data_IF_615672543254
#
_entry.id   IF_615672543254
#
_cell.length_a   1.000
_cell.length_b   1.000
_cell.length_c   1.000
_cell.angle_alpha   90.00
_cell.angle_beta   90.00
_cell.angle_gamma   90.00
#
_symmetry.space_group_name_H-M   'P 1'
#
loop_
_entity.id
_entity.type
_entity.pdbx_description
1 polymer ?
#
# COMPACT_ATOMS: atom_id res chain seq x y z
N UNK A 1 43.60 28.04 26.35
CA UNK A 1 44.14 27.47 25.14
C UNK A 1 43.94 26.19 24.97
N UNK A 2 44.34 25.39 25.57
CA UNK A 2 44.26 23.90 25.60
C UNK A 2 42.83 23.60 25.53
N UNK A 3 42.08 24.40 26.27
CA UNK A 3 40.56 23.70 26.51
C UNK A 3 39.68 23.67 24.97
N UNK A 4 40.16 24.79 24.45
CA UNK A 4 39.04 25.36 23.13
C UNK A 4 39.87 24.44 22.18
N UNK A 5 40.90 23.73 21.82
CA UNK A 5 41.48 22.95 20.69
C UNK A 5 40.64 21.53 21.12
N UNK A 6 40.33 21.02 22.37
CA UNK A 6 39.89 19.95 22.33
C UNK A 6 38.50 20.05 22.37
N UNK A 7 37.79 21.16 22.43
CA UNK A 7 36.35 20.98 22.05
C UNK A 7 35.89 20.99 20.54
N UNK A 8 37.13 22.05 19.67
CA UNK A 8 37.25 21.98 18.36
C UNK A 8 37.25 20.89 17.73
N UNK A 9 38.19 20.20 17.86
CA UNK A 9 37.97 18.21 17.67
C UNK A 9 37.09 17.57 17.95
N UNK A 10 36.23 17.73 19.48
CA UNK A 10 35.09 17.06 19.87
C UNK A 10 33.80 17.64 18.80
N UNK A 11 33.89 18.62 18.36
CA UNK A 11 32.88 19.03 17.34
C UNK A 11 33.18 18.48 15.77
N UNK A 12 34.11 18.71 15.80
CA UNK A 12 34.53 17.94 14.02
C UNK A 12 34.24 16.92 14.10
N UNK A 13 34.62 16.20 15.43
CA UNK A 13 34.88 14.64 15.06
C UNK A 13 32.90 14.52 15.11
N UNK A 14 31.99 14.88 15.81
CA UNK A 14 31.08 14.94 15.61
C UNK A 14 29.98 14.58 14.45
N UNK A 15 30.47 15.79 13.81
CA UNK A 15 30.25 16.72 12.67
C UNK A 15 30.56 15.98 11.73
N UNK A 16 31.93 15.04 11.32
CA UNK A 16 32.69 14.03 10.19
C UNK A 16 31.38 12.60 10.73
N UNK A 17 31.73 12.25 11.72
CA UNK A 17 30.56 11.12 12.17
C UNK A 17 29.10 11.09 11.43
N UNK A 18 28.62 12.04 11.96
CA UNK A 18 27.01 12.45 11.54
C UNK A 18 26.97 12.73 10.13
N UNK A 19 27.94 13.41 9.02
CA UNK A 19 27.94 13.75 7.70
C UNK A 19 28.15 12.42 7.19
N UNK A 20 29.27 11.36 7.80
CA UNK A 20 29.69 10.00 7.17
C UNK A 20 27.82 9.01 7.22
N UNK A 21 27.26 9.17 8.70
CA UNK A 21 26.12 9.00 8.58
C UNK A 21 24.80 9.10 7.19
N UNK A 22 24.94 10.31 7.41
CA UNK A 22 24.07 10.99 6.53
C UNK A 22 24.39 10.73 4.57
N UNK A 23 25.72 10.23 4.38
CA UNK A 23 26.09 9.77 3.31
C UNK A 23 26.01 8.72 3.00
N UNK A 24 25.99 7.69 4.31
CA UNK A 24 25.57 6.14 3.80
C UNK A 24 24.12 6.34 3.47
N UNK A 25 22.84 7.13 4.42
CA UNK A 25 21.57 6.87 4.19
C UNK A 25 21.25 7.47 2.58
N UNK A 26 21.69 8.81 2.33
CA UNK A 26 21.29 9.12 0.92
C UNK A 26 22.13 8.46 -0.22
N UNK A 27 22.97 7.60 -0.48
CA UNK A 27 23.79 6.34 -1.31
C UNK A 27 22.91 5.29 -1.25
N UNK A 28 22.73 4.76 -0.10
CA UNK A 28 21.93 3.68 0.06
C UNK A 28 20.65 4.01 -0.50
N UNK A 29 19.56 5.15 0.02
CA UNK A 29 18.23 5.53 -0.48
C UNK A 29 18.41 5.62 -2.06
N UNK A 30 19.38 6.36 -3.09
CA UNK A 30 19.58 6.68 -3.91
C UNK A 30 19.76 4.87 -4.76
N UNK A 31 20.49 3.87 -4.75
CA UNK A 31 20.52 2.57 -5.03
C UNK A 31 19.07 2.22 -4.65
N UNK A 32 18.57 2.20 -3.53
CA UNK A 32 16.74 1.47 -3.92
C UNK A 32 15.54 2.23 -4.74
N UNK A 33 16.06 3.87 -4.60
CA UNK A 33 15.32 4.44 -5.75
C UNK A 33 15.40 4.35 -6.86
N UNK A 34 16.76 3.89 -7.40
CA UNK A 34 17.33 3.79 -8.65
C UNK A 34 16.23 2.53 -9.38
N UNK A 35 16.20 1.48 -8.42
CA UNK A 35 15.09 0.43 -8.86
C UNK A 35 14.09 0.75 -8.56
N UNK A 36 12.95 1.25 -7.59
CA UNK A 36 12.28 1.69 -7.66
C UNK A 36 11.64 2.69 -8.66
N UNK A 37 12.61 3.99 -9.42
CA UNK A 37 11.91 4.76 -10.62
C UNK A 37 11.77 3.23 -11.90
N UNK A 38 13.11 2.42 -12.36
CA UNK A 38 12.73 1.13 -13.11
C UNK A 38 11.12 1.03 -12.73
N UNK A 39 11.12 0.38 -12.30
CA UNK A 39 9.81 -0.31 -11.72
C UNK A 39 8.56 0.52 -12.18
N UNK A 40 8.59 1.68 -11.38
CA UNK A 40 7.29 3.03 -12.29
C UNK A 40 7.79 3.15 -13.60
N UNK A 41 8.54 3.06 -14.21
CA UNK A 41 8.46 3.29 -15.18
C UNK A 41 7.82 2.36 -16.55
N UNK A 42 8.39 1.07 -15.79
CA UNK A 42 7.87 -0.17 -16.48
C UNK A 42 6.05 0.01 -16.67
N UNK A 43 5.82 0.18 -14.78
CA UNK A 43 4.54 0.08 -14.57
C UNK A 43 3.97 0.85 -15.44
N UNK A 44 4.30 2.19 -15.68
CA UNK A 44 3.82 3.12 -16.02
C UNK A 44 3.49 2.73 -17.80
N UNK A 45 4.53 2.58 -18.33
CA UNK A 45 4.35 1.92 -19.44
C UNK A 45 3.14 1.04 -19.86
N UNK A 46 3.56 -0.02 -18.70
CA UNK A 46 2.15 -1.17 -18.86
C UNK A 46 0.96 -0.58 -18.88
N UNK A 47 0.37 0.39 -17.55
CA UNK A 47 -0.90 0.73 -17.82
C UNK A 47 -1.04 2.14 -19.01
N UNK A 48 -0.04 3.10 -19.68
CA UNK A 48 -0.20 3.33 -20.70
C UNK A 48 -0.80 2.67 -22.15
N UNK A 49 0.13 1.30 -22.24
CA UNK A 49 0.11 0.48 -23.29
C UNK A 49 -1.49 -0.10 -23.14
N UNK A 50 -2.10 0.24 -22.58
CA UNK A 50 -3.50 -0.34 -22.56
C UNK A 50 -4.78 0.42 -23.84
N UNK A 51 -5.47 -0.33 -24.67
CA UNK A 51 -6.44 0.24 -25.51
C UNK A 51 -7.13 1.60 -25.16
N UNK A 52 -8.07 0.62 -23.92
CA UNK A 52 -8.73 1.80 -23.15
C UNK A 52 -8.48 2.25 -21.81
N UNK A 53 -8.37 3.80 -22.18
CA UNK A 53 -8.18 3.87 -21.05
C UNK A 53 -9.13 4.47 -20.16
N UNK A 54 -9.86 3.46 -19.21
CA UNK A 54 -10.67 3.67 -18.29
C UNK A 54 -10.65 4.70 -17.00
N UNK A 55 -11.32 5.25 -16.37
CA UNK A 55 -11.06 6.28 -15.08
C UNK A 55 -10.09 5.37 -14.49
N UNK A 56 -10.54 4.06 -13.95
CA UNK A 56 -9.59 3.62 -13.30
C UNK A 56 -8.32 3.19 -13.90
N UNK A 57 -7.77 3.31 -15.11
CA UNK A 57 -6.40 3.39 -15.46
C UNK A 57 -5.62 4.71 -15.00
N UNK A 58 -6.86 5.80 -14.68
CA UNK A 58 -5.96 7.00 -14.33
C UNK A 58 -5.98 7.13 -12.63
N UNK A 59 -6.53 6.39 -12.34
CA UNK A 59 -6.51 6.23 -10.92
C UNK A 59 -5.53 5.23 -10.01
N UNK A 60 -5.71 4.47 -11.15
CA UNK A 60 -4.02 3.33 -10.84
C UNK A 60 -2.73 4.33 -11.13
N UNK A 61 -2.64 5.01 -12.00
CA UNK A 61 -1.23 5.95 -12.63
C UNK A 61 -1.29 7.18 -11.77
N UNK A 62 -2.19 7.58 -10.80
CA UNK A 62 -1.99 8.21 -10.22
C UNK A 62 -1.59 7.34 -8.55
N UNK A 63 -2.04 6.32 -8.27
CA UNK A 63 -1.75 5.38 -7.12
C UNK A 63 -0.24 4.96 -6.98
N UNK A 64 0.62 5.02 -8.44
CA UNK A 64 1.72 4.53 -8.96
C UNK A 64 2.59 6.32 -8.58
N UNK A 65 2.64 7.13 -9.68
CA UNK A 65 2.97 7.92 -9.34
C UNK A 65 2.77 9.01 -8.67
N UNK A 66 1.73 9.43 -7.60
CA UNK A 66 2.00 10.34 -6.08
C UNK A 66 3.16 9.46 -5.07
N UNK A 67 3.07 8.42 -4.85
CA UNK A 67 4.03 7.67 -3.91
C UNK A 67 5.40 7.68 -4.46
N UNK A 68 5.80 7.59 -5.70
CA UNK A 68 7.04 8.11 -6.25
C UNK A 68 7.36 9.44 -6.49
N UNK A 69 6.32 10.59 -6.87
CA UNK A 69 6.89 11.82 -6.74
C UNK A 69 7.17 12.17 -5.39
N UNK A 70 6.63 11.51 -3.88
CA UNK A 70 7.28 11.99 -2.71
C UNK A 70 8.37 11.20 -2.23
N UNK A 71 8.39 9.75 -2.93
CA UNK A 71 9.68 9.44 -2.39
C UNK A 71 10.88 10.38 -2.92
N UNK A 72 10.79 10.85 -4.56
CA UNK A 72 12.27 11.26 -5.22
C UNK A 72 11.88 13.02 -4.71
N UNK A 73 10.98 13.62 -3.86
CA UNK A 73 11.23 14.36 -3.42
C UNK A 73 11.45 14.69 -2.08
N UNK A 74 11.43 13.48 -0.99
CA UNK A 74 12.17 13.60 -0.12
C UNK A 74 13.85 13.33 -0.08
N UNK A 75 14.25 12.41 -1.44
CA UNK A 75 15.36 12.29 -1.58
C UNK A 75 16.12 13.45 -2.43
N UNK A 76 15.66 14.29 -3.33
CA UNK A 76 15.92 15.09 -3.51
C UNK A 76 16.29 16.31 -1.91
N UNK A 77 15.18 16.35 -1.27
CA UNK A 77 15.97 16.88 -0.22
C UNK A 77 16.61 16.47 0.68
N UNK A 78 16.80 15.51 1.10
CA UNK A 78 17.77 14.89 1.35
C UNK A 78 19.26 14.91 0.90
N UNK A 79 19.14 15.07 -0.18
CA UNK A 79 20.80 15.14 -0.88
C UNK A 79 20.83 16.66 -0.63
N UNK A 80 19.81 17.92 -0.84
CA UNK A 80 20.16 19.37 -0.75
C UNK A 80 20.47 19.58 0.74
N UNK A 81 19.81 18.71 1.75
CA UNK A 81 20.07 19.01 3.26
C UNK A 81 21.15 18.61 3.43
N UNK A 82 22.18 17.50 3.17
CA UNK A 82 23.33 17.39 3.11
C UNK A 82 24.66 18.48 2.77
N UNK A 83 24.41 18.67 1.73
CA UNK A 83 24.99 19.31 0.44
C UNK A 83 24.84 20.88 1.61
N UNK A 84 24.14 21.38 1.92
CA UNK A 84 23.82 22.41 2.69
C UNK A 84 24.52 22.71 3.94
N UNK A 85 24.39 21.20 4.56
CA UNK A 85 25.21 21.42 5.90
C UNK A 85 26.83 21.64 5.84
N UNK A 86 27.06 20.28 4.76
CA UNK A 86 28.28 20.72 4.25
C UNK A 86 28.94 22.14 3.86
N UNK A 87 28.01 22.92 3.03
CA UNK A 87 28.48 24.26 2.16
C UNK A 87 28.92 25.26 3.90
N UNK A 88 27.47 25.20 4.90
CA UNK A 88 27.43 25.66 5.96
C UNK A 88 28.56 25.55 6.93
N UNK A 89 29.10 24.43 7.13
CA UNK A 89 30.30 24.20 8.35
C UNK A 89 31.55 24.50 7.53
N UNK A 90 31.27 23.67 6.51
CA UNK A 90 32.97 23.35 5.34
C UNK A 90 33.49 24.69 4.46
N UNK A 91 32.66 25.11 3.99
CA UNK A 91 32.86 26.20 2.98
C UNK A 91 32.38 27.52 3.14
N UNK A 92 31.41 27.96 3.74
CA UNK A 92 30.90 29.02 4.10
C UNK A 92 31.97 29.22 5.41
N UNK A 93 31.51 31.17 5.65
CA UNK A 93 32.85 31.43 6.92
C UNK A 93 33.87 30.78 7.17
N UNK A 94 34.86 30.36 6.10
CA UNK A 94 35.98 29.90 6.64
C UNK A 94 37.19 30.76 7.79
N UNK A 95 36.36 32.16 7.48
CA UNK A 95 36.96 33.41 8.44
C UNK A 95 36.49 33.33 9.90
N UNK A 96 35.52 32.64 10.46
CA UNK A 96 35.21 32.06 11.65
C UNK A 96 35.69 30.80 12.30
N UNK A 97 36.18 30.89 13.57
CA UNK A 97 36.41 29.60 14.32
C UNK A 97 35.48 29.08 13.91
N UNK A 98 36.24 27.27 14.37
CA UNK A 98 35.53 26.18 13.79
C UNK A 98 34.27 26.07 14.98
N UNK A 99 34.50 26.70 16.15
CA UNK A 99 33.17 26.79 17.90
C UNK A 99 32.17 27.52 16.98
N UNK A 100 32.74 29.24 16.58
CA UNK A 100 31.69 29.76 16.19
C UNK A 100 30.89 29.61 15.04
N UNK A 101 31.62 28.81 14.00
CA UNK A 101 30.61 28.24 12.89
C UNK A 101 29.72 27.36 13.33
N UNK A 102 29.72 26.79 14.40
CA UNK A 102 28.60 25.48 15.08
C UNK A 102 27.79 26.20 16.19
N UNK A 103 28.52 27.46 16.79
CA UNK A 103 27.51 27.75 18.18
C UNK A 103 26.75 28.75 17.67
N UNK A 104 27.35 29.77 16.62
CA UNK A 104 26.78 30.94 15.82
C UNK A 104 26.89 30.53 14.75
N UNK A 105 25.95 29.84 13.98
CA UNK A 105 26.12 29.28 12.44
C UNK A 105 25.43 30.44 11.78
N UNK A 106 25.57 32.38 11.65
CA UNK A 106 25.13 33.22 10.65
C UNK A 106 23.32 33.34 11.17
N UNK A 107 23.68 32.91 12.53
CA UNK A 107 22.07 32.52 13.18
C UNK A 107 21.01 32.74 12.66
N UNK A 108 20.59 34.08 12.16
CA UNK A 108 19.03 35.12 11.54
C UNK A 108 19.38 34.08 10.16
N UNK A 109 20.19 34.42 9.21
CA UNK A 109 20.15 33.76 7.99
C UNK A 109 20.07 32.70 7.88
N UNK A 110 20.96 31.41 8.42
CA UNK A 110 21.07 30.65 8.44
C UNK A 110 19.76 29.90 8.45
N UNK A 111 19.31 30.03 10.19
CA UNK A 111 17.99 29.78 10.50
C UNK A 111 16.91 30.15 9.60
N UNK A 112 16.55 31.18 8.91
CA UNK A 112 15.52 31.84 8.01
C UNK A 112 15.81 30.61 7.05
N UNK A 113 16.84 30.48 6.34
CA UNK A 113 16.84 29.36 5.29
C UNK A 113 16.29 28.22 5.67
N UNK A 114 16.64 27.74 6.94
CA UNK A 114 16.84 26.31 7.45
C UNK A 114 15.15 26.02 7.72
N UNK A 115 14.80 27.14 8.14
CA UNK A 115 13.16 26.62 8.26
C UNK A 115 12.46 27.06 7.97
N UNK A 116 12.83 27.77 6.52
CA UNK A 116 11.50 27.88 5.27
C UNK A 116 11.96 26.37 4.16
N UNK A 117 13.07 25.69 4.51
CA UNK A 117 13.31 24.84 3.52
C UNK A 117 13.23 23.43 4.45
N UNK A 118 13.10 23.61 6.45
CA UNK A 118 12.85 22.36 6.69
C UNK A 118 11.62 22.23 6.85
N UNK A 119 10.90 23.14 7.34
CA UNK A 119 9.45 22.77 7.37
C UNK A 119 8.72 22.09 6.50
N UNK A 120 8.46 22.52 5.17
CA UNK A 120 8.43 21.35 4.06
C UNK A 120 8.88 20.07 4.00
N UNK A 121 10.46 19.59 4.07
CA UNK A 121 10.99 18.71 4.11
C UNK A 121 10.75 17.65 5.23
N UNK A 122 9.83 18.45 6.46
CA UNK A 122 9.35 17.60 6.98
C UNK A 122 7.95 17.03 7.41
N UNK A 123 7.15 18.26 7.03
CA UNK A 123 6.14 17.61 6.75
C UNK A 123 5.56 16.54 5.22
N UNK A 124 6.89 16.59 4.50
CA UNK A 124 7.01 15.98 3.71
C UNK A 124 7.91 14.05 3.87
N UNK A 125 8.63 14.51 4.85
CA UNK A 125 9.24 13.73 5.13
C UNK A 125 7.81 12.44 6.65
N UNK A 126 7.59 13.40 7.38
CA UNK A 126 5.76 12.93 8.39
C UNK A 126 5.17 12.16 7.22
N UNK A 127 5.05 13.12 6.18
CA UNK A 127 3.55 12.07 5.30
C UNK A 127 4.17 10.88 4.92
N UNK A 128 5.48 10.70 3.99
CA UNK A 128 6.44 9.41 3.96
C UNK A 128 6.29 8.63 4.94
N UNK A 129 5.92 8.84 6.11
CA UNK A 129 5.52 7.95 7.18
C UNK A 129 7.01 7.60 8.11
N UNK A 130 7.39 8.82 8.45
CA UNK A 130 8.87 9.42 8.94
C UNK A 130 9.48 7.96 9.87
N UNK A 131 9.31 7.68 11.18
CA UNK A 131 9.75 7.01 12.17
C UNK A 131 8.97 5.80 11.89
N UNK A 132 7.73 5.88 11.96
CA UNK A 132 6.73 4.75 12.22
C UNK A 132 5.69 4.38 10.67
N UNK A 133 5.26 2.86 10.87
CA UNK A 133 4.67 2.91 9.46
C UNK A 133 3.19 3.78 8.99
N UNK A 134 3.32 4.95 9.61
CA UNK A 134 1.77 5.33 9.00
C UNK A 134 1.96 6.95 8.31
N UNK A 135 2.67 6.28 7.04
CA UNK A 135 2.85 6.95 6.10
C UNK A 135 1.85 7.31 5.04
N UNK A 136 1.25 7.98 3.97
CA UNK A 136 1.14 8.17 2.91
C UNK A 136 1.01 6.67 2.08
N UNK A 137 2.38 6.56 1.29
CA UNK A 137 2.75 5.19 1.32
C UNK A 137 2.02 3.99 1.78
N UNK A 138 1.97 3.71 3.18
CA UNK A 138 1.67 2.62 3.48
C UNK A 138 0.10 2.43 3.74
N UNK A 139 -0.61 3.73 4.21
CA UNK A 139 -2.00 4.20 3.54
C UNK A 139 -2.42 3.77 2.49
N UNK A 140 -2.05 3.97 1.63
CA UNK A 140 -1.88 3.33 -0.13
C UNK A 140 -1.97 1.82 -0.19
N UNK A 141 -0.92 1.34 0.02
CA UNK A 141 -0.54 0.16 -0.07
C UNK A 141 -1.95 -0.61 0.99
N UNK A 142 -2.43 -0.48 2.46
CA UNK A 142 -3.30 -1.04 3.04
C UNK A 142 -4.39 -0.88 2.11
N UNK A 143 -4.92 0.35 1.86
CA UNK A 143 -6.43 0.43 0.78
C UNK A 143 -6.55 -0.24 -0.29
N UNK A 144 -5.07 -0.37 -0.98
CA UNK A 144 -5.02 -1.61 -2.22
C UNK A 144 -4.96 -3.21 -1.97
N UNK A 145 -4.64 -3.63 -0.79
CA UNK A 145 -4.38 -4.86 -0.02
C UNK A 145 -5.58 -4.97 0.21
N UNK A 146 -6.19 -4.07 0.88
CA UNK A 146 -7.77 -4.29 1.81
C UNK A 146 -8.91 -4.33 0.41
N UNK A 147 -8.41 -3.23 -0.58
CA UNK A 147 -9.31 -3.67 -1.66
C UNK A 147 -9.55 -4.97 -2.57
N UNK A 148 -7.99 -5.25 -3.04
CA UNK A 148 -7.75 -6.77 -3.50
C UNK A 148 -8.30 -7.78 -2.96
N UNK A 149 -8.44 -8.12 -1.58
CA UNK A 149 -8.80 -9.27 -0.79
C UNK A 149 -10.29 -8.77 -0.80
N UNK A 150 -10.78 -7.86 -0.39
CA UNK A 150 -12.17 -7.36 -0.90
C UNK A 150 -13.16 -8.13 -1.87
N UNK A 151 -12.75 -7.72 -3.02
CA UNK A 151 -13.09 -8.20 -4.64
C UNK A 151 -12.90 -9.58 -4.91
N UNK A 152 -11.70 -9.74 -4.03
CA UNK A 152 -11.71 -11.66 -4.09
C UNK A 152 -12.57 -12.31 -3.13
N UNK A 153 -13.17 -11.87 -2.32
CA UNK A 153 -13.57 -12.26 -1.13
C UNK A 153 -15.09 -12.28 -1.41
N UNK A 154 -15.58 -13.29 -2.23
CA UNK A 154 -17.05 -13.30 -2.92
C UNK A 154 -18.05 -14.43 -2.20
N UNK A 155 -17.73 -14.90 -1.45
CA UNK A 155 -18.65 -15.58 -0.54
C UNK A 155 -19.82 -15.12 -0.12
N UNK A 156 -20.98 -15.35 -0.44
CA UNK A 156 -22.53 -15.19 0.36
C UNK A 156 -22.84 -15.49 1.97
N UNK A 157 -21.62 -16.46 2.68
CA UNK A 157 -21.44 -16.43 4.13
C UNK A 157 -21.55 -15.10 4.90
N UNK A 158 -22.04 -15.57 6.20
CA UNK A 158 -22.56 -14.49 7.05
C UNK A 158 -21.09 -14.19 7.64
N UNK A 159 -20.03 -15.28 7.50
CA UNK A 159 -18.40 -14.65 8.17
C UNK A 159 -17.91 -13.89 7.23
N UNK A 160 -17.85 -14.19 5.52
CA UNK A 160 -17.60 -13.37 4.85
C UNK A 160 -17.80 -12.02 4.94
N UNK A 161 -18.90 -11.51 5.41
CA UNK A 161 -19.97 -10.13 5.89
C UNK A 161 -18.68 -9.66 6.61
N UNK A 162 -18.49 -10.16 7.83
CA UNK A 162 -18.03 -9.70 8.62
C UNK A 162 -16.53 -9.67 9.25
N UNK A 163 -16.11 -10.32 8.26
CA UNK A 163 -14.20 -10.58 8.14
C UNK A 163 -14.34 -9.23 7.08
N UNK A 164 -15.00 -8.69 6.12
CA UNK A 164 -14.83 -7.70 5.40
C UNK A 164 -15.25 -6.22 6.19
N UNK A 165 -15.99 -6.24 6.90
CA UNK A 165 -16.81 -5.45 8.00
C UNK A 165 -15.75 -5.26 8.71
N UNK A 166 -14.86 -5.83 9.22
CA UNK A 166 -13.86 -5.50 10.18
C UNK A 166 -12.93 -5.49 9.77
N UNK A 167 -12.28 -5.25 7.98
CA UNK A 167 -11.23 -4.73 7.39
C UNK A 167 -11.39 -3.53 6.88
N UNK A 168 -12.66 -2.93 6.63
CA UNK A 168 -13.25 -1.95 6.56
C UNK A 168 -13.33 -0.80 7.67
N UNK A 169 -13.03 -1.53 9.23
CA UNK A 169 -13.01 -0.70 10.17
C UNK A 169 -12.20 -0.23 10.71
N UNK A 170 -10.92 -1.43 10.09
CA UNK A 170 -9.50 -1.67 10.75
C UNK A 170 -8.79 -0.27 9.60
N UNK A 171 -9.13 -0.27 8.27
CA UNK A 171 -8.80 1.14 7.50
C UNK A 171 -9.43 2.19 7.81
N UNK A 172 -10.86 2.30 8.18
CA UNK A 172 -10.84 3.69 8.93
C UNK A 172 -10.30 3.92 10.12
N UNK A 173 -10.03 3.40 10.85
CA UNK A 173 -9.40 3.29 12.04
C UNK A 173 -8.01 4.05 11.58
N UNK A 174 -6.96 3.64 10.72
CA UNK A 174 -6.00 3.23 10.73
C UNK A 174 -5.72 4.86 9.83
N UNK A 175 -6.51 5.26 9.04
CA UNK A 175 -7.05 6.92 8.65
C UNK A 175 -7.23 8.07 9.73
N UNK A 176 -8.18 7.73 10.48
CA UNK A 176 -8.52 8.49 12.13
C UNK A 176 -7.14 8.38 12.75
N UNK A 177 -6.20 7.20 13.23
CA UNK A 177 -5.52 7.99 13.69
C UNK A 177 -4.11 8.49 13.19
N UNK A 178 -3.66 8.25 11.59
CA UNK A 178 -3.20 8.67 10.96
C UNK A 178 -3.06 10.07 11.43
N UNK A 179 -3.95 10.97 10.20
CA UNK A 179 -4.34 12.41 10.57
C UNK A 179 -4.07 13.20 11.94
N UNK A 180 -4.50 13.13 13.23
CA UNK A 180 -4.01 13.50 14.03
C UNK A 180 -2.60 13.60 14.40
N UNK A 181 -1.86 12.17 14.43
CA UNK A 181 -0.92 11.97 14.68
C UNK A 181 0.01 12.61 13.87
N UNK A 182 -0.38 13.23 12.66
CA UNK A 182 0.72 13.73 11.90
C UNK A 182 0.36 15.60 12.30
N UNK A 183 -0.79 15.63 12.83
CA UNK A 183 -0.76 17.27 13.07
C UNK A 183 0.25 17.18 14.38
N UNK A 184 -0.37 16.39 15.52
CA UNK A 184 0.30 16.67 16.58
C UNK A 184 1.77 16.81 16.21
N UNK A 185 2.67 15.95 15.63
CA UNK A 185 3.73 15.72 15.35
C UNK A 185 4.25 16.60 14.86
N UNK A 186 4.50 17.46 13.36
CA UNK A 186 4.07 18.55 13.43
C UNK A 186 4.65 20.10 13.87
N UNK A 187 2.60 19.81 14.87
CA UNK A 187 3.23 20.79 15.70
C UNK A 187 3.98 20.96 16.45
N UNK A 188 4.77 19.78 17.25
CA UNK A 188 5.56 19.78 18.05
C UNK A 188 7.19 20.03 17.18
N UNK A 189 7.20 19.75 16.30
CA UNK A 189 8.65 20.04 14.71
C UNK A 189 8.54 21.32 15.10
N UNK A 190 7.21 21.91 14.67
CA UNK A 190 7.19 23.78 14.67
C UNK A 190 7.60 23.94 15.89
N UNK A 191 7.31 23.71 17.04
CA UNK A 191 7.67 24.10 18.24
C UNK A 191 8.69 24.14 18.94
N UNK A 192 9.55 23.04 18.74
CA UNK A 192 10.82 22.35 18.78
C UNK A 192 11.71 23.11 18.23
N UNK A 193 11.38 23.56 16.84
CA UNK A 193 12.34 24.72 16.13
C UNK A 193 12.51 26.11 16.87
N UNK A 194 11.68 26.16 17.91
CA UNK A 194 11.96 27.91 18.43
C UNK A 194 12.33 26.91 19.86
N UNK A 195 12.81 26.43 20.47
CA UNK A 195 12.65 25.93 21.58
C UNK A 195 13.66 24.81 22.25
N UNK A 196 15.11 25.15 22.59
CA UNK A 196 16.22 24.42 23.00
C UNK A 196 15.42 22.88 23.35
N UNK A 197 16.22 21.99 22.46
CA UNK A 197 15.58 20.51 22.35
C UNK A 197 15.34 19.54 23.82
N UNK A 198 13.87 19.43 23.91
CA UNK A 198 13.41 18.41 24.94
C UNK A 198 13.44 17.36 24.03
N UNK A 199 13.97 16.14 24.65
CA UNK A 199 14.13 15.08 24.01
C UNK A 199 12.23 13.93 24.42
N UNK A 200 11.54 13.95 23.39
CA UNK A 200 10.33 13.53 23.18
C UNK A 200 10.35 12.09 23.88
N UNK A 201 9.96 11.79 24.91
CA UNK A 201 9.27 10.52 25.49
C UNK A 201 8.33 9.75 24.97
N UNK A 202 8.78 8.39 25.26
CA UNK A 202 7.76 7.62 24.65
C UNK A 202 6.13 7.58 25.39
N UNK A 203 5.92 8.48 26.27
CA UNK A 203 4.98 9.23 26.75
C UNK A 203 4.70 10.34 26.13
N UNK A 204 4.88 10.78 25.16
CA UNK A 204 4.11 11.55 24.30
C UNK A 204 2.80 10.88 23.59
N UNK A 205 1.78 11.83 23.56
CA UNK A 205 1.08 11.27 22.70
C UNK A 205 1.05 10.69 21.14
N UNK A 206 1.55 11.78 20.63
CA UNK A 206 2.49 11.35 19.22
C UNK A 206 2.66 10.04 18.84
N UNK A 207 3.45 9.76 20.13
CA UNK A 207 4.11 8.27 19.43
C UNK A 207 3.22 7.03 19.86
N UNK A 208 2.33 7.18 20.88
CA UNK A 208 1.12 6.48 21.23
C UNK A 208 0.24 6.02 20.17
N UNK A 209 -0.32 7.06 19.47
CA UNK A 209 -1.19 7.86 18.43
C UNK A 209 -0.41 6.72 16.59
N UNK A 210 0.98 7.09 16.82
CA UNK A 210 1.83 6.56 15.92
C UNK A 210 1.70 4.89 15.99
N UNK A 211 1.97 4.27 16.90
CA UNK A 211 2.11 3.01 17.11
C UNK A 211 0.77 2.26 17.21
N UNK A 212 -0.12 2.95 17.27
CA UNK A 212 -1.17 2.70 17.73
C UNK A 212 -1.84 2.19 16.09
N UNK A 213 -1.47 3.29 15.56
CA UNK A 213 -1.77 3.61 14.01
C UNK A 213 -1.21 2.05 12.71
N UNK A 214 0.43 2.43 13.41
CA UNK A 214 0.83 1.29 12.64
C UNK A 214 0.27 -0.09 13.41
N UNK A 215 -0.04 -0.17 14.48
CA UNK A 215 -0.75 -1.51 14.75
C UNK A 215 -1.99 -1.91 14.04
N UNK A 216 -3.05 -0.76 13.72
CA UNK A 216 -4.06 -1.62 13.00
C UNK A 216 -3.74 -1.31 11.54
N UNK A 217 -2.58 -0.83 10.99
CA UNK A 217 -2.06 -0.65 9.69
C UNK A 217 -1.59 -2.47 9.77
N UNK A 218 -0.74 -3.03 10.58
CA UNK A 218 -0.84 -4.23 10.26
C UNK A 218 -1.55 -5.60 10.19
N UNK A 219 -2.51 -4.78 11.41
CA UNK A 219 -3.31 -5.98 11.69
C UNK A 219 -4.79 -5.91 10.38
N UNK A 220 -4.80 -4.89 9.55
CA UNK A 220 -5.43 -4.62 7.97
C UNK A 220 -4.75 -5.58 6.98
N UNK A 221 -3.70 -5.36 6.52
CA UNK A 221 -2.70 -5.89 5.85
C UNK A 221 -2.77 -7.76 6.88
N UNK A 222 -2.81 -8.04 7.86
CA UNK A 222 -2.97 -9.88 8.32
C UNK A 222 -3.89 -10.26 8.26
N UNK A 223 -5.33 -9.09 8.01
CA UNK A 223 -6.57 -9.60 7.53
C UNK A 223 -6.28 -9.74 6.11
N UNK A 224 -6.21 -8.92 5.30
CA UNK A 224 -6.35 -8.57 4.32
C UNK A 224 -5.44 -10.16 3.32
N UNK A 225 -4.25 -10.22 3.69
CA UNK A 225 -3.32 -11.76 3.58
C UNK A 225 -3.99 -12.71 3.86
N UNK A 226 -4.54 -13.05 5.10
CA UNK A 226 -5.25 -14.12 5.12
C UNK A 226 -6.38 -14.48 4.49
N UNK A 227 -7.18 -13.39 4.23
CA UNK A 227 -8.64 -13.37 2.88
C UNK A 227 -8.05 -14.46 2.05
N UNK A 228 -6.46 -13.59 1.25
CA UNK A 228 -6.10 -13.70 -0.05
C UNK A 228 -5.66 -15.32 0.08
N UNK A 229 -5.00 -15.33 1.11
CA UNK A 229 -4.57 -16.96 1.34
C UNK A 229 -5.29 -18.39 1.35
N UNK A 230 -6.86 -17.81 2.73
CA UNK A 230 -7.80 -18.58 2.33
C UNK A 230 -8.36 -18.66 0.71
N UNK A 231 -8.44 -17.52 0.34
CA UNK A 231 -9.47 -17.67 -0.89
C UNK A 231 -8.16 -18.67 -2.50
N UNK A 232 -7.05 -18.02 -1.99
CA UNK A 232 -5.94 -19.83 -2.88
C UNK A 232 -5.87 -20.91 -2.50
N UNK A 233 -6.17 -21.29 -1.19
CA UNK A 233 -6.59 -22.38 -1.01
C UNK A 233 -7.55 -23.00 -1.17
N UNK A 234 -8.73 -22.38 -0.85
CA UNK A 234 -10.17 -22.70 -1.42
C UNK A 234 -10.32 -22.69 -3.16
N UNK A 235 -9.36 -22.12 -3.89
CA UNK A 235 -9.01 -22.23 -5.22
C UNK A 235 -8.94 -23.56 -5.72
N UNK A 236 -7.23 -24.04 -4.73
CA UNK A 236 -6.68 -24.90 -4.82
C UNK A 236 -7.53 -25.83 -4.63
N UNK A 237 -8.23 -26.01 -3.65
CA UNK A 237 -9.04 -27.51 -3.44
C UNK A 237 -10.00 -27.44 -4.23
N UNK A 238 -10.67 -26.64 -4.79
CA UNK A 238 -11.77 -27.03 -5.98
C UNK A 238 -10.93 -27.69 -7.38
N UNK A 239 -9.30 -27.12 -7.61
CA UNK A 239 -8.87 -27.32 -8.65
C UNK A 239 -8.56 -29.02 -8.61
N UNK A 240 -7.96 -29.50 -6.98
CA UNK A 240 -8.20 -30.23 -7.02
C UNK A 240 -8.93 -31.77 -7.06
N UNK A 241 -10.17 -30.96 -6.84
CA UNK A 241 -11.87 -31.87 -6.68
C UNK A 241 -11.77 -32.08 -7.91
N UNK A 242 -12.04 -30.75 -9.15
CA UNK A 242 -12.48 -31.30 -10.50
C UNK A 242 -11.42 -31.36 -11.77
N UNK A 243 -10.09 -31.76 -11.43
CA UNK A 243 -9.03 -31.94 -12.05
C UNK A 243 -8.96 -30.80 -13.21
N UNK A 244 -8.95 -29.57 -13.32
CA UNK A 244 -8.98 -28.35 -13.99
C UNK A 244 -8.21 -27.84 -13.67
N UNK A 245 -6.76 -27.13 -13.89
CA UNK A 245 -5.70 -26.50 -13.66
C UNK A 245 -6.14 -24.97 -13.86
N UNK A 246 -6.06 -24.35 -12.63
CA UNK A 246 -6.17 -22.90 -12.75
C UNK A 246 -5.23 -21.99 -12.05
N UNK A 247 -4.65 -21.40 -13.06
CA UNK A 247 -3.41 -20.09 -12.89
C UNK A 247 -3.53 -19.54 -11.81
N UNK A 248 -5.13 -18.84 -11.65
CA UNK A 248 -5.13 -17.75 -10.77
C UNK A 248 -4.88 -18.22 -9.54
N UNK A 249 -5.04 -19.64 -9.21
CA UNK A 249 -4.54 -19.64 -7.82
C UNK A 249 -2.77 -19.35 -7.65
N UNK A 250 -2.41 -19.29 -8.48
CA UNK A 250 -0.87 -19.61 -8.17
C UNK A 250 -0.77 -17.76 -7.97
N UNK A 251 -0.87 -16.95 -8.72
CA UNK A 251 -1.34 -15.62 -8.29
C UNK A 251 -1.87 -14.93 -7.18
N UNK A 252 -2.94 -15.57 -6.41
CA UNK A 252 -3.40 -15.33 -5.53
C UNK A 252 -2.19 -15.66 -4.39
N UNK A 253 -1.50 -16.62 -4.79
CA UNK A 253 -0.60 -17.24 -3.71
C UNK A 253 0.59 -16.50 -3.42
N UNK A 254 1.08 -15.81 -4.65
CA UNK A 254 1.83 -14.43 -4.60
C UNK A 254 1.42 -13.49 -4.10
N UNK A 255 0.09 -13.06 -4.50
CA UNK A 255 -0.06 -12.08 -3.45
C UNK A 255 -0.29 -12.12 -1.92
N UNK A 256 -0.46 -13.32 -1.68
CA UNK A 256 -0.58 -13.72 -0.12
C UNK A 256 0.90 -14.10 0.32
N UNK A 257 1.86 -14.40 -0.23
CA UNK A 257 3.87 -14.27 -0.18
C UNK A 257 3.73 -12.79 0.14
N UNK A 258 3.41 -12.08 -0.82
CA UNK A 258 4.09 -10.89 -0.87
C UNK A 258 3.70 -9.92 0.24
N UNK A 259 2.38 -10.28 0.65
CA UNK A 259 1.10 -9.76 1.47
C UNK A 259 2.24 -9.80 2.90
N UNK A 260 2.66 -11.38 3.17
CA UNK A 260 3.16 -11.77 4.27
C UNK A 260 4.45 -11.01 4.24
N UNK A 261 5.30 -10.57 3.55
CA UNK A 261 6.71 -10.40 3.47
C UNK A 261 6.50 -8.79 3.82
N UNK A 262 5.68 -8.13 3.16
CA UNK A 262 5.16 -6.88 3.63
C UNK A 262 5.03 -6.69 5.05
N UNK A 263 3.88 -7.73 5.57
CA UNK A 263 3.79 -6.98 6.93
C UNK A 263 4.45 -7.54 7.86
N UNK A 264 6.03 -8.65 7.93
CA UNK A 264 6.99 -8.70 8.28
C UNK A 264 7.71 -7.46 8.02
N UNK A 265 7.96 -6.56 7.46
CA UNK A 265 8.96 -5.63 6.86
C UNK A 265 7.99 -4.36 8.22
N UNK A 266 6.75 -4.03 8.12
CA UNK A 266 5.90 -3.56 8.84
C UNK A 266 6.39 -3.85 10.80
N UNK A 267 6.01 -4.87 11.09
CA UNK A 267 6.37 -5.49 12.15
C UNK A 267 8.14 -5.25 12.65
N UNK A 268 9.05 -5.65 11.70
CA UNK A 268 10.29 -5.03 11.84
C UNK A 268 10.42 -3.76 12.47
N UNK A 269 10.05 -2.75 11.33
CA UNK A 269 9.93 -1.45 11.55
C UNK A 269 9.29 -0.78 13.09
N UNK A 270 8.55 -1.19 13.48
CA UNK A 270 7.54 -1.25 14.59
C UNK A 270 8.56 -1.33 15.49
N UNK A 271 9.58 -2.69 15.68
CA UNK A 271 9.90 -3.03 16.93
C UNK A 271 11.47 -2.27 16.67
N UNK A 272 11.89 -1.69 15.62
CA UNK A 272 13.17 -0.92 15.38
C UNK A 272 12.70 0.40 16.72
N UNK A 273 11.86 1.07 15.80
CA UNK A 273 10.85 2.32 16.32
C UNK A 273 11.12 2.58 18.29
N UNK A 274 10.27 1.48 18.68
CA UNK A 274 10.27 1.16 20.46
C UNK A 274 11.87 0.82 20.86
N UNK A 275 12.69 0.09 19.84
CA UNK A 275 14.25 -0.39 20.22
C UNK A 275 14.93 1.18 20.57
N UNK A 276 14.38 2.32 19.53
CA UNK A 276 15.31 3.37 19.03
C UNK A 276 15.08 4.16 20.47
N UNK A 277 14.18 3.89 21.16
CA UNK A 277 13.79 5.04 22.45
C UNK A 277 14.55 4.54 23.68
N UNK A 278 15.49 4.02 23.69
CA UNK A 278 16.09 3.08 24.83
C UNK A 278 17.96 3.24 24.64
N UNK A 279 18.27 3.64 23.72
CA UNK A 279 19.60 3.31 23.10
C UNK A 279 19.94 4.93 23.20
N UNK A 280 21.52 4.74 23.56
CA UNK A 280 22.40 6.20 22.94
C UNK A 280 22.91 6.28 21.81
N UNK A 281 22.27 7.45 21.42
CA UNK A 281 22.35 8.16 20.38
C UNK A 281 23.66 7.91 19.30
N UNK A 282 24.45 7.23 19.22
CA UNK A 282 25.65 7.22 18.42
C UNK A 282 26.45 6.26 18.08
N UNK A 283 25.43 4.65 18.30
CA UNK A 283 25.79 3.79 18.02
C UNK A 283 25.78 3.19 16.33
N UNK A 284 26.63 2.05 16.04
CA UNK A 284 26.13 1.47 14.86
C UNK A 284 24.76 0.46 14.40
N UNK A 285 24.18 0.52 15.55
CA UNK A 285 22.74 -0.15 15.45
C UNK A 285 21.52 1.42 15.13
N UNK A 286 21.72 1.91 15.89
CA UNK A 286 21.31 3.17 15.03
C UNK A 286 21.55 3.81 13.92
N UNK A 287 22.75 3.72 13.87
CA UNK A 287 22.83 3.82 11.83
C UNK A 287 21.94 2.60 11.33
N UNK A 288 22.12 1.65 11.76
CA UNK A 288 21.42 0.23 10.94
C UNK A 288 20.03 0.54 10.88
N UNK A 289 19.35 1.08 12.55
CA UNK A 289 17.85 1.00 12.35
C UNK A 289 17.42 2.39 11.60
N UNK A 290 17.94 3.63 11.24
CA UNK A 290 17.62 4.68 10.38
C UNK A 290 17.60 4.24 8.78
N UNK A 291 18.96 3.40 8.51
CA UNK A 291 19.29 3.05 7.21
C UNK A 291 18.04 2.17 6.96
N UNK A 292 17.48 1.64 7.70
CA UNK A 292 16.31 0.58 7.65
C UNK A 292 15.15 1.10 7.13
N UNK A 293 14.55 2.08 7.79
CA UNK A 293 14.07 2.86 8.10
C UNK A 293 13.24 3.24 6.78
N UNK A 294 14.13 3.90 6.37
CA UNK A 294 14.74 4.79 4.91
C UNK A 294 14.32 4.17 4.29
N UNK A 295 14.44 2.95 3.89
CA UNK A 295 15.19 2.05 2.58
C UNK A 295 13.59 1.02 2.62
N UNK A 296 13.33 0.89 3.93
CA UNK A 296 12.05 0.37 4.03
C UNK A 296 10.65 0.78 3.26
N UNK A 297 11.10 2.16 3.74
CA UNK A 297 9.76 3.45 2.91
C UNK A 297 9.50 3.48 1.33
N UNK A 298 10.72 3.19 0.98
CA UNK A 298 10.77 3.29 -0.40
C UNK A 298 10.76 1.61 -1.43
N UNK A 299 10.65 0.18 -0.46
CA UNK A 299 10.32 -0.69 -0.40
C UNK A 299 8.87 -1.22 -0.30
N UNK A 300 8.37 -0.47 0.39
CA UNK A 300 6.63 0.03 0.55
C UNK A 300 6.15 0.74 -0.93
N UNK A 301 7.27 1.76 -1.21
CA UNK A 301 6.27 2.50 -2.47
C UNK A 301 6.65 1.69 -3.63
N UNK A 302 7.29 0.68 -3.23
CA UNK A 302 7.71 0.00 -4.60
C UNK A 302 6.41 -1.10 -4.67
N UNK A 303 6.13 -1.45 -3.71
CA UNK A 303 4.56 -2.87 -3.51
C UNK A 303 4.04 -2.60 -5.07
N UNK A 304 3.25 -1.56 -4.71
CA UNK A 304 2.17 -1.22 -5.57
C UNK A 304 2.39 -1.15 -7.10
N UNK A 305 3.91 -0.23 -7.88
CA UNK A 305 4.02 -0.70 -9.13
C UNK A 305 3.89 -2.56 -9.48
N UNK A 306 5.15 -3.04 -8.19
CA UNK A 306 5.91 -4.77 -8.91
C UNK A 306 4.22 -5.46 -8.76
N UNK A 307 3.66 -4.97 -8.22
CA UNK A 307 1.95 -5.82 -7.63
C UNK A 307 1.29 -5.59 -8.71
N UNK A 308 1.50 -4.27 -9.74
CA UNK A 308 0.93 -4.25 -10.99
C UNK A 308 1.13 -4.76 -12.29
N UNK A 309 2.91 -4.97 -12.32
CA UNK A 309 3.36 -5.48 -13.22
C UNK A 309 3.25 -7.61 -12.93
N UNK A 310 3.07 -7.56 -11.47
CA UNK A 310 3.13 -9.39 -11.60
C UNK A 310 1.27 -9.63 -11.88
N UNK A 311 0.30 -8.64 -11.55
CA UNK A 311 -0.92 -9.19 -12.49
C UNK A 311 -0.71 -8.30 -13.90
N UNK A 312 -0.20 -7.70 -14.17
CA UNK A 312 -0.30 -7.56 -15.90
C UNK A 312 0.41 -8.30 -16.64
N UNK A 313 1.85 -8.99 -16.18
CA UNK A 313 2.68 -10.41 -16.94
C UNK A 313 1.91 -11.45 -16.56
N UNK A 314 1.53 -11.42 -15.46
CA UNK A 314 1.19 -12.90 -15.15
C UNK A 314 0.00 -13.15 -15.24
N UNK A 315 -1.05 -12.58 -15.50
CA UNK A 315 -2.07 -12.68 -16.22
C UNK A 315 -2.16 -12.85 -17.90
N UNK A 316 -0.98 -12.18 -18.63
CA UNK A 316 -1.23 -12.22 -20.15
C UNK A 316 -0.23 -13.51 -20.62
N UNK A 317 0.20 -14.08 -19.62
CA UNK A 317 0.69 -15.23 -19.79
C UNK A 317 0.14 -16.87 -19.22
N UNK A 318 -0.86 -16.47 -18.69
CA UNK A 318 -2.08 -17.25 -18.50
C UNK A 318 -3.37 -17.94 -19.47
N UNK A 319 -3.37 -16.83 -20.30
CA UNK A 319 -3.94 -17.27 -22.00
C UNK A 319 -3.14 -17.35 -22.84
N UNK A 320 -1.46 -18.08 -22.43
CA UNK A 320 -1.14 -18.72 -23.39
C UNK A 320 -0.93 -20.05 -23.55
N UNK A 321 -1.61 -21.06 -22.80
CA UNK A 321 -1.39 -22.11 -22.15
C UNK A 321 -2.76 -22.79 -21.86
N UNK A 322 -3.38 -23.71 -22.36
CA UNK A 322 -2.97 -24.64 -23.22
C UNK A 322 -4.58 -25.27 -23.94
N UNK A 323 -3.70 -24.95 -25.25
CA UNK A 323 -4.66 -25.81 -25.83
C UNK A 323 -4.26 -27.07 -25.72
N UNK A 324 -4.73 -27.97 -24.80
CA UNK A 324 -4.85 -29.74 -24.70
C UNK A 324 -5.34 -30.10 -25.99
N UNK A 325 -4.29 -30.32 -26.97
CA UNK A 325 -4.61 -31.03 -28.05
C UNK A 325 -5.15 -32.80 -27.76
N UNK A 326 -6.39 -32.76 -28.56
CA UNK A 326 -7.08 -33.73 -27.79
C UNK A 326 -6.65 -34.94 -29.00
N UNK A 327 -5.19 -35.23 -29.26
CA UNK A 327 -4.79 -35.73 -30.26
C UNK A 327 -4.17 -37.05 -29.35
N UNK A 328 -5.06 -37.43 -28.71
CA UNK A 328 -4.61 -39.50 -28.28
C UNK A 328 -6.11 -39.90 -28.40
N UNK A 329 -6.44 -40.46 -29.80
CA UNK A 329 -6.82 -41.60 -29.79
C UNK A 329 -8.03 -42.32 -30.43
N UNK A 330 -9.13 -41.45 -30.68
CA UNK A 330 -10.35 -41.58 -31.59
C UNK A 330 -10.53 -41.59 -32.70
N UNK A 331 -9.98 -42.41 -33.38
CA UNK A 331 -10.39 -43.02 -35.11
C UNK A 331 -11.84 -43.16 -34.88
N UNK A 332 -12.45 -42.19 -35.47
CA UNK A 332 -14.20 -41.57 -35.01
C UNK A 332 -14.14 -40.47 -35.39
N UNK A 333 -14.23 -40.30 -37.13
CA UNK A 333 -14.30 -38.78 -37.38
C UNK A 333 -15.95 -38.67 -37.14
N UNK A 334 -16.02 -37.37 -36.34
CA UNK A 334 -17.32 -36.54 -36.55
C UNK A 334 -16.53 -34.96 -36.67
N UNK A 335 -16.42 -34.48 -38.16
CA UNK A 335 -15.90 -33.09 -38.01
C UNK A 335 -17.08 -32.12 -36.81
N UNK A 336 -16.30 -32.03 -35.94
CA UNK A 336 -16.35 -31.15 -35.44
C UNK A 336 -16.00 -29.42 -35.46
N UNK A 337 -17.28 -28.90 -36.42
CA UNK A 337 -16.62 -27.09 -36.93
C UNK A 337 -16.17 -26.40 -35.67
N UNK A 338 -14.94 -26.61 -35.66
CA UNK A 338 -14.28 -25.65 -34.32
C UNK A 338 -14.12 -24.25 -34.81
N UNK A 339 -15.73 -23.81 -34.41
CA UNK A 339 -15.74 -21.82 -34.45
C UNK A 339 -15.24 -21.68 -33.46
N UNK A 340 -13.77 -21.24 -33.93
CA UNK A 340 -12.98 -20.12 -33.37
C UNK A 340 -13.80 -18.98 -32.28
N UNK A 341 -13.86 -19.22 -30.95
CA UNK A 341 -14.41 -18.68 -29.65
C UNK A 341 -13.27 -17.50 -29.77
N UNK A 342 -14.03 -16.01 -29.58
CA UNK A 342 -13.19 -15.19 -29.29
C UNK A 342 -12.21 -15.11 -27.77
N UNK A 343 -10.98 -15.25 -27.82
CA UNK A 343 -10.25 -15.21 -26.42
C UNK A 343 -11.21 -14.26 -25.51
N UNK A 344 -12.04 -14.58 -24.87
CA UNK A 344 -12.30 -14.04 -23.66
C UNK A 344 -11.79 -13.08 -22.44
N UNK A 345 -10.90 -12.16 -22.73
CA UNK A 345 -9.61 -11.93 -21.59
C UNK A 345 -10.66 -11.89 -20.59
N UNK A 346 -10.44 -11.34 -19.35
CA UNK A 346 -10.81 -11.31 -17.92
C UNK A 346 -11.74 -9.41 -18.22
N UNK A 347 -11.11 -8.70 -19.21
CA UNK A 347 -11.51 -7.89 -19.31
C UNK A 347 -13.04 -7.39 -19.61
N UNK A 348 -13.15 -8.57 -20.27
CA UNK A 348 -14.74 -8.54 -20.96
C UNK A 348 -15.59 -9.47 -20.36
N UNK A 349 -15.20 -9.94 -18.77
CA UNK A 349 -15.58 -10.02 -17.84
C UNK A 349 -16.78 -8.42 -17.40
N UNK A 350 -17.85 -8.45 -18.45
CA UNK A 350 -18.54 -7.19 -17.76
C UNK A 350 -19.31 -7.50 -16.27
N UNK A 351 -19.26 -7.32 -15.41
CA UNK A 351 -19.92 -7.56 -14.55
C UNK A 351 -21.29 -6.80 -14.37
N UNK A 352 -21.96 -7.84 -14.98
CA UNK A 352 -23.49 -7.86 -15.64
C UNK A 352 -24.21 -7.07 -13.43
N UNK A 353 -24.01 -6.33 -13.46
CA UNK A 353 -24.94 -5.51 -12.20
C UNK A 353 -26.14 -6.21 -12.55
N UNK A 354 -27.12 -7.69 -11.96
CA UNK A 354 -28.05 -8.29 -12.23
C UNK A 354 -28.96 -7.47 -11.18
N UNK A 355 -29.12 -5.94 -12.49
CA UNK A 355 -30.16 -5.22 -12.12
C UNK A 355 -31.89 -6.10 -12.53
N UNK A 356 -32.29 -6.50 -12.18
CA UNK A 356 -33.27 -7.58 -12.23
C UNK A 356 -34.44 -7.27 -13.77
N UNK A 357 -33.78 -7.78 -14.19
CA UNK A 357 -35.13 -7.79 -15.52
C UNK A 357 -36.00 -8.82 -15.09
N UNK A 358 -37.07 -7.72 -13.89
CA UNK A 358 -38.08 -8.91 -14.24
C UNK A 358 -39.42 -9.09 -15.23
N UNK A 359 -39.02 -9.98 -15.96
CA UNK A 359 -39.53 -9.81 -17.06
C UNK A 359 -40.83 -10.36 -16.66
N UNK A 360 -41.80 -9.34 -16.46
CA UNK A 360 -43.02 -9.43 -16.20
C UNK A 360 -43.83 -10.53 -17.66
N UNK A 361 -43.55 -11.69 -17.41
CA UNK A 361 -44.07 -12.40 -18.62
C UNK A 361 -45.93 -12.45 -18.72
N UNK A 362 -46.18 -11.26 -19.17
CA UNK A 362 -47.83 -10.79 -19.82
C UNK A 362 -48.42 -11.40 -21.09
N UNK A 363 -48.16 -12.83 -21.23
CA UNK A 363 -48.74 -13.09 -21.85
C UNK A 363 -49.96 -13.11 -22.00
N UNK A 364 -50.73 -12.08 -22.38
CA UNK A 364 -52.48 -11.78 -23.04
C UNK A 364 -52.54 -12.79 -23.81
N UNK A 365 -53.22 -14.33 -23.70
CA UNK A 365 -53.70 -15.07 -25.05
C UNK A 365 -55.38 -14.38 -24.63
N UNK A 366 -56.17 -13.72 -25.19
CA UNK A 366 -57.71 -14.09 -25.27
C UNK A 366 -57.90 -14.70 -26.99
N UNK A 367 -58.27 -16.23 -25.94
CA UNK A 367 -58.57 -17.08 -26.86
C UNK A 367 -60.53 -17.48 -26.87
N UNK A 368 -61.32 -16.64 -26.82
CA UNK A 368 -62.83 -17.24 -26.89
C UNK A 368 -62.67 -18.74 -27.49
N UNK A 369 -62.59 -19.68 -26.59
CA UNK A 369 -63.55 -21.07 -26.92
C UNK A 369 -64.65 -20.90 -26.28
N UNK A 370 -65.82 -20.68 -26.59
CA UNK A 370 -67.57 -21.24 -26.21
C UNK A 370 -67.31 -22.53 -26.47
N UNK A 371 -67.22 -23.51 -25.75
CA UNK A 371 -68.24 -24.63 -26.08
C UNK A 371 -69.14 -25.39 -24.81
N UNK A 372 -69.54 -25.93 -24.74
CA UNK A 372 -70.88 -25.84 -23.87
C UNK A 372 -70.65 -26.92 -23.19
N UNK A 373 -71.02 -27.54 -21.94
CA UNK A 373 -71.82 -28.67 -21.15
C UNK A 373 -71.70 -28.94 -19.74
N UNK A 374 -72.51 -28.51 -18.71
CA UNK A 374 -73.16 -29.21 -18.31
C UNK A 374 -73.02 -30.30 -17.13
N UNK A 375 -74.00 -30.35 -16.44
CA UNK A 375 -74.18 -31.19 -14.91
C UNK A 375 -73.10 -31.15 -13.36
N UNK A 376 -74.06 -30.45 -13.06
CA UNK A 376 -74.94 -31.16 -11.92
C UNK A 376 -74.02 -31.41 -10.43
N UNK A 377 -74.37 -31.28 -9.16
CA UNK A 377 -73.78 -31.77 -7.78
C UNK A 377 -73.53 -30.43 -6.70
N UNK A 378 -74.10 -30.55 -6.23
CA UNK A 378 -74.60 -30.94 -4.09
C UNK A 378 -73.51 -29.93 -3.66
N UNK A 379 -73.87 -29.50 -3.07
CA UNK A 379 -74.06 -29.07 -1.64
C UNK A 379 -72.51 -29.13 -0.90
N UNK A 380 -72.83 -28.35 0.47
CA UNK A 380 -72.43 -28.17 1.92
C UNK A 380 -72.44 -26.99 2.34
N UNK A 381 -73.28 -26.36 3.33
CA UNK A 381 -72.66 -25.33 3.65
C UNK A 381 -72.01 -26.00 4.86
N UNK A 382 -70.98 -24.86 5.19
CA UNK A 382 -70.53 -24.80 6.72
C UNK A 382 -69.96 -23.18 6.89
N UNK A 383 -71.12 -22.74 7.77
CA UNK A 383 -70.75 -21.58 8.31
C UNK A 383 -69.52 -22.01 9.66
N UNK A 384 -68.92 -20.65 10.03
CA UNK A 384 -67.98 -21.26 11.11
C UNK A 384 -67.64 -19.33 11.31
N UNK A 385 -68.74 -18.68 12.20
CA UNK A 385 -67.94 -17.47 13.14
C UNK A 385 -66.60 -17.53 14.02
N UNK A 386 -66.18 -16.82 14.20
CA UNK A 386 -65.78 -16.10 15.57
C UNK A 386 -64.37 -16.10 15.80
N UNK A 387 -63.63 -15.00 16.11
CA UNK A 387 -62.55 -14.85 16.82
C UNK A 387 -62.32 -12.90 16.52
#
# INVERSE_FOLDING_TARGET
>A
MANSTEHEIQLLAAFGSNSVIQIRRVVAQMVVFGAYAILVALTCRSILARPRKTFWTWTLLGAVLLPFSMIAAVLGMAVKGLILDLEAILVNNLEQSVVDRFEHPNRDQLHTKKLIINIPINILWNLNGGAIDCGLPFLINDALAAWRALVLWKEDNATSRYVAWALRVLLGLTFLMFIPAQVVMHVVTVRNLNSSVEVVGNSVPSTILSITASALSIASNAVATAMLAYTAYQYRAFEAKNGFKINSARILVFFAESGFIYMLMQIIRVAFNVLMSNDEVHGSLHTGILLFQDISVILCAMFTPALILIVNYGYSLADTCIEINADSGAAGGIAFKERARPVRTLSNLVFGSRAGAMATDTTDSTGQNSDSTENVGLEEARDKSGG
#
